data_IF_499485286955
#
_entry.id   IF_499485286955
#
_cell.length_a   1.000
_cell.length_b   1.000
_cell.length_c   1.000
_cell.angle_alpha   90.00
_cell.angle_beta   90.00
_cell.angle_gamma   90.00
#
_symmetry.space_group_name_H-M   'P 1'
#
loop_
_entity.id
_entity.type
_entity.pdbx_description
1 polymer ?
#
# COMPACT_ATOMS: atom_id res chain seq x y z
N UNK A 1 37.28 3.95 -7.38
CA UNK A 1 35.82 3.24 -7.52
C UNK A 1 36.00 2.30 -8.64
N UNK A 2 35.58 1.30 -8.28
CA UNK A 2 34.98 0.02 -9.31
C UNK A 2 35.04 -0.04 -10.79
N UNK A 3 34.51 1.17 -10.94
CA UNK A 3 34.22 1.66 -12.50
C UNK A 3 35.55 1.76 -13.27
N UNK A 4 36.75 2.29 -13.04
CA UNK A 4 37.56 2.27 -13.39
C UNK A 4 38.84 0.65 -13.94
N UNK A 5 38.61 0.11 -12.39
CA UNK A 5 38.68 -1.58 -12.22
C UNK A 5 37.92 -2.10 -13.43
N UNK A 6 36.65 -2.32 -14.11
CA UNK A 6 36.10 -2.36 -14.65
C UNK A 6 36.10 -2.07 -15.92
N UNK A 7 37.13 -1.10 -16.12
CA UNK A 7 37.24 0.04 -17.43
C UNK A 7 35.99 0.40 -18.11
N UNK A 8 34.62 0.84 -16.65
CA UNK A 8 33.75 1.80 -17.55
C UNK A 8 33.76 2.98 -17.59
N UNK A 9 32.85 4.11 -17.88
CA UNK A 9 32.63 5.27 -18.49
C UNK A 9 31.89 5.83 -16.95
N UNK A 10 30.49 5.10 -16.61
CA UNK A 10 29.95 5.68 -15.43
C UNK A 10 29.39 3.92 -14.65
N UNK A 11 28.50 4.23 -13.97
CA UNK A 11 28.19 3.17 -12.96
C UNK A 11 26.84 2.74 -13.87
N UNK A 12 26.79 1.04 -13.98
CA UNK A 12 26.14 0.33 -14.58
C UNK A 12 24.77 0.19 -14.30
N UNK A 13 24.50 0.34 -12.64
CA UNK A 13 23.68 -0.51 -12.49
C UNK A 13 23.11 0.85 -10.99
N UNK A 14 22.91 2.13 -11.64
CA UNK A 14 22.63 2.79 -10.72
C UNK A 14 20.76 2.82 -10.46
N UNK A 15 20.06 3.12 -9.37
CA UNK A 15 18.98 2.43 -9.14
C UNK A 15 17.83 4.26 -9.02
N UNK A 16 18.81 5.00 -9.39
CA UNK A 16 17.76 6.41 -10.40
C UNK A 16 17.19 6.19 -11.38
N UNK A 17 16.33 6.40 -11.91
CA UNK A 17 15.49 6.09 -13.66
C UNK A 17 16.31 6.83 -14.39
N UNK A 18 17.09 6.41 -15.43
CA UNK A 18 17.60 6.98 -16.36
C UNK A 18 17.20 6.22 -17.89
N UNK A 19 16.83 6.62 -18.62
CA UNK A 19 16.01 6.36 -20.15
C UNK A 19 17.12 5.97 -21.15
N UNK A 20 18.94 6.27 -20.73
CA UNK A 20 19.42 6.02 -21.17
C UNK A 20 19.82 4.15 -21.55
N UNK A 21 19.79 3.88 -19.91
CA UNK A 21 20.01 2.41 -19.75
C UNK A 21 18.42 1.58 -19.66
N UNK A 22 17.56 1.88 -20.21
CA UNK A 22 16.39 1.40 -20.42
C UNK A 22 16.82 0.34 -21.28
N UNK A 23 16.60 -1.27 -21.11
CA UNK A 23 16.88 -2.37 -21.51
C UNK A 23 14.72 -2.77 -22.19
N UNK A 24 14.41 -2.17 -23.39
CA UNK A 24 12.95 -3.02 -24.21
C UNK A 24 12.90 -4.33 -23.80
N UNK A 25 12.63 -5.17 -22.92
CA UNK A 25 12.24 -6.46 -23.19
C UNK A 25 10.57 -6.29 -23.85
N UNK A 26 10.54 -7.51 -24.44
CA UNK A 26 9.37 -7.62 -24.75
C UNK A 26 7.91 -7.27 -24.07
N UNK A 27 7.87 -6.95 -22.82
CA UNK A 27 7.07 -6.88 -21.90
C UNK A 27 7.10 -5.31 -22.03
N UNK A 28 8.22 -4.77 -21.93
CA UNK A 28 8.59 -2.79 -21.77
C UNK A 28 7.46 -2.64 -23.43
N UNK A 29 8.58 -3.13 -24.41
CA UNK A 29 8.37 -3.08 -25.59
C UNK A 29 6.79 -2.66 -25.76
N UNK A 30 5.99 -3.97 -25.48
CA UNK A 30 4.32 -4.26 -25.26
C UNK A 30 3.82 -2.80 -24.76
N UNK A 31 4.16 -2.56 -23.17
CA UNK A 31 3.69 -1.46 -22.17
C UNK A 31 3.63 0.04 -22.96
N UNK A 32 4.80 0.39 -24.02
CA UNK A 32 5.15 1.53 -24.70
C UNK A 32 4.80 1.46 -25.43
N UNK A 33 4.52 0.71 -26.84
CA UNK A 33 3.41 1.03 -27.75
C UNK A 33 1.82 1.01 -27.14
N UNK A 34 1.73 0.30 -25.73
CA UNK A 34 0.46 0.82 -25.24
C UNK A 34 0.39 1.86 -25.29
N UNK A 35 1.03 2.66 -24.37
CA UNK A 35 1.04 4.14 -23.91
C UNK A 35 1.18 5.03 -25.42
N UNK A 36 2.52 4.69 -26.38
CA UNK A 36 1.85 5.30 -28.03
C UNK A 36 0.55 4.99 -28.27
N UNK A 37 0.10 4.24 -28.28
CA UNK A 37 -1.33 4.30 -28.74
C UNK A 37 -2.67 5.08 -28.36
N UNK A 38 -2.09 5.39 -27.14
CA UNK A 38 -3.06 6.69 -26.31
C UNK A 38 -2.85 7.99 -27.06
N UNK A 39 -1.43 8.29 -27.76
CA UNK A 39 -1.64 9.56 -28.22
C UNK A 39 -2.34 9.42 -29.65
N UNK A 40 -2.64 8.14 -30.35
CA UNK A 40 -3.26 8.53 -31.72
C UNK A 40 -4.67 7.86 -31.61
N UNK A 41 -5.13 7.44 -30.84
CA UNK A 41 -6.37 7.05 -30.13
C UNK A 41 -6.96 8.19 -29.81
N UNK A 42 -8.73 8.38 -30.45
CA UNK A 42 -9.69 9.47 -29.77
C UNK A 42 -9.79 8.86 -28.22
N UNK A 43 -9.86 7.83 -27.72
CA UNK A 43 -9.99 7.17 -26.74
C UNK A 43 -8.95 6.90 -25.62
N UNK A 44 -7.78 8.03 -25.56
CA UNK A 44 -6.48 7.57 -24.80
C UNK A 44 -6.90 7.56 -23.17
N UNK A 45 -7.45 6.02 -22.84
CA UNK A 45 -6.94 5.86 -21.37
C UNK A 45 -6.45 4.77 -20.99
N UNK A 46 -5.26 4.69 -20.36
CA UNK A 46 -4.62 3.53 -20.86
C UNK A 46 -3.69 3.29 -19.18
N UNK A 47 -4.18 2.02 -18.86
CA UNK A 47 -3.39 1.70 -17.02
C UNK A 47 -2.38 0.73 -17.73
N UNK A 48 -0.84 1.02 -16.61
CA UNK A 48 0.05 0.50 -16.48
C UNK A 48 0.58 -0.03 -15.24
N UNK A 49 0.40 -0.83 -14.83
CA UNK A 49 0.56 -1.64 -13.56
C UNK A 49 2.12 -2.28 -13.48
N UNK A 50 2.40 -2.18 -12.35
CA UNK A 50 3.50 -3.62 -12.34
C UNK A 50 4.53 -3.06 -11.18
N UNK A 51 5.17 -4.54 -10.04
CA UNK A 51 6.20 -4.20 -8.82
C UNK A 51 6.70 -3.09 -8.88
N UNK A 52 7.08 -2.89 -7.56
CA UNK A 52 7.62 -1.69 -7.22
C UNK A 52 9.35 -2.31 -8.04
N UNK A 53 10.33 -1.23 -8.82
CA UNK A 53 11.22 -1.85 -9.62
C UNK A 53 10.98 -2.03 -10.25
N UNK A 54 9.71 -2.65 -11.19
CA UNK A 54 9.58 -3.43 -12.21
C UNK A 54 10.10 -2.31 -13.75
N UNK A 55 10.55 -1.00 -13.27
CA UNK A 55 10.96 0.43 -14.31
C UNK A 55 9.81 0.87 -14.81
N UNK A 56 8.67 0.99 -14.40
CA UNK A 56 7.66 1.67 -14.84
C UNK A 56 8.01 2.99 -15.35
N UNK A 57 8.43 4.04 -14.08
CA UNK A 57 9.14 5.20 -14.28
C UNK A 57 9.77 5.84 -15.29
N UNK A 58 10.84 4.58 -15.18
CA UNK A 58 11.97 4.70 -16.31
C UNK A 58 11.32 4.70 -17.77
N UNK A 59 10.27 3.98 -17.46
CA UNK A 59 9.80 3.40 -19.50
C UNK A 59 8.55 4.65 -19.77
N UNK A 60 8.18 5.44 -18.68
CA UNK A 60 7.13 6.94 -18.90
C UNK A 60 8.31 7.61 -18.94
N UNK A 61 9.71 7.76 -18.77
CA UNK A 61 10.40 8.98 -19.07
C UNK A 61 10.94 8.84 -20.38
N UNK A 62 10.92 7.69 -21.12
CA UNK A 62 11.78 6.85 -22.20
C UNK A 62 10.42 7.42 -23.13
N UNK A 63 9.18 7.27 -22.69
CA UNK A 63 8.33 7.50 -23.63
C UNK A 63 8.15 9.02 -23.70
N UNK A 64 8.45 9.96 -22.91
CA UNK A 64 7.97 11.01 -22.61
C UNK A 64 9.17 12.40 -23.70
N UNK A 65 9.98 11.27 -23.86
CA UNK A 65 11.58 11.89 -24.44
C UNK A 65 11.22 12.00 -25.97
N UNK A 66 10.56 10.87 -26.66
CA UNK A 66 10.46 10.63 -27.96
C UNK A 66 8.80 11.19 -28.45
N UNK A 67 7.96 11.91 -27.37
CA UNK A 67 7.25 12.55 -27.94
C UNK A 67 7.60 13.78 -28.82
N UNK A 68 6.29 13.77 -29.61
CA UNK A 68 6.71 15.31 -30.40
C UNK A 68 6.21 16.33 -29.94
N UNK A 69 6.43 17.93 -30.03
CA UNK A 69 6.56 18.88 -29.75
C UNK A 69 4.67 19.60 -29.59
N UNK A 70 4.13 18.83 -31.01
CA UNK A 70 2.73 18.84 -30.68
C UNK A 70 1.50 18.14 -29.51
N UNK A 71 2.32 17.87 -28.61
CA UNK A 71 2.06 16.74 -27.41
C UNK A 71 2.56 17.69 -26.18
N UNK A 72 1.40 18.35 -25.32
CA UNK A 72 0.72 19.04 -24.27
C UNK A 72 1.08 18.15 -23.14
N UNK A 73 1.97 18.18 -22.49
CA UNK A 73 2.20 16.98 -21.34
C UNK A 73 1.79 17.54 -19.67
N UNK A 74 0.97 16.55 -19.00
CA UNK A 74 1.42 17.12 -17.21
C UNK A 74 1.42 16.08 -16.84
N UNK A 75 2.51 16.00 -15.94
CA UNK A 75 3.14 14.71 -15.57
C UNK A 75 3.05 15.27 -13.84
N UNK A 76 2.06 14.15 -12.99
CA UNK A 76 1.66 14.29 -11.52
C UNK A 76 2.20 12.63 -10.80
N UNK A 77 3.60 13.21 -10.03
CA UNK A 77 4.17 11.97 -9.18
C UNK A 77 3.69 12.17 -7.71
N UNK A 78 2.85 13.62 -7.38
CA UNK A 78 2.54 13.57 -5.97
C UNK A 78 0.87 13.16 -6.03
N UNK A 79 0.77 12.16 -5.80
CA UNK A 79 -0.39 10.99 -5.48
C UNK A 79 -1.21 11.13 -4.27
N UNK A 80 -0.79 11.85 -3.53
CA UNK A 80 -1.24 12.21 -1.31
C UNK A 80 -1.91 13.25 -1.43
N UNK A 81 -2.90 13.56 -2.44
CA UNK A 81 -3.39 14.99 -2.71
C UNK A 81 -4.86 14.57 -2.57
N UNK A 82 -5.70 15.91 -1.76
CA UNK A 82 -7.26 15.98 -2.10
C UNK A 82 -7.95 16.12 -3.98
N UNK A 83 -8.68 16.28 -3.97
CA UNK A 83 -9.49 16.63 -5.37
C UNK A 83 -9.11 17.82 -5.86
N UNK A 84 -9.26 19.23 -4.97
CA UNK A 84 -8.64 20.20 -5.24
C UNK A 84 -7.22 20.35 -5.89
N UNK A 85 -6.53 19.80 -4.96
CA UNK A 85 -5.08 20.03 -4.85
C UNK A 85 -4.56 19.32 -6.28
N UNK A 86 -5.20 18.48 -6.35
CA UNK A 86 -5.05 17.39 -7.85
C UNK A 86 -5.45 18.44 -9.12
N UNK A 87 -6.28 19.02 -8.83
CA UNK A 87 -7.11 20.03 -10.09
C UNK A 87 -5.83 21.27 -10.24
N UNK A 88 -5.41 21.52 -9.09
CA UNK A 88 -4.79 22.88 -8.73
C UNK A 88 -2.93 22.19 -9.58
N UNK A 89 -2.56 21.01 -9.03
CA UNK A 89 -1.09 20.14 -9.82
C UNK A 89 -1.22 19.88 -10.97
N UNK A 90 -2.59 19.58 -11.29
CA UNK A 90 -2.51 19.33 -13.21
C UNK A 90 -2.71 21.11 -14.19
N UNK A 91 -3.48 22.13 -13.31
CA UNK A 91 -3.26 23.51 -13.85
C UNK A 91 -2.06 23.94 -13.90
N UNK A 92 -1.00 23.64 -12.80
CA UNK A 92 0.38 24.11 -12.72
C UNK A 92 1.08 23.68 -13.60
N UNK A 93 1.16 22.32 -13.84
CA UNK A 93 1.66 21.47 -15.18
C UNK A 93 1.42 21.95 -16.36
N UNK A 94 0.33 23.12 -16.29
CA UNK A 94 -0.24 23.68 -17.79
C UNK A 94 0.35 24.88 -17.99
N UNK A 95 0.90 25.44 -16.63
CA UNK A 95 1.53 26.92 -16.80
C UNK A 95 1.12 27.91 -16.40
N UNK A 96 -1.00 27.31 -15.59
CA UNK A 96 -1.18 28.18 -14.78
C UNK A 96 -1.09 28.36 -13.21
N UNK A 97 -1.58 29.73 -12.56
CA UNK A 97 -1.60 29.37 -11.08
C UNK A 97 -2.46 29.55 -10.57
N UNK A 98 -3.40 28.10 -10.15
CA UNK A 98 -4.46 27.85 -9.36
C UNK A 98 -4.74 28.46 -8.29
N UNK A 99 -4.12 28.97 -7.52
CA UNK A 99 -3.82 28.73 -5.90
C UNK A 99 -4.87 29.13 -5.28
N UNK A 100 -5.99 30.43 -5.75
CA UNK A 100 -6.74 30.98 -5.07
C UNK A 100 -8.11 30.43 -5.95
N UNK A 101 -8.41 29.76 -6.94
CA UNK A 101 -9.49 29.39 -7.41
C UNK A 101 -10.18 28.29 -6.32
N UNK A 102 -11.54 28.33 -6.70
CA UNK A 102 -12.40 27.72 -5.91
C UNK A 102 -12.04 26.32 -7.21
N UNK A 103 -13.06 25.36 -6.69
CA UNK A 103 -13.13 24.08 -7.68
C UNK A 103 -13.78 23.92 -9.01
N UNK A 104 -14.86 24.51 -8.79
CA UNK A 104 -15.91 25.14 -9.98
C UNK A 104 -14.64 25.97 -11.36
N UNK A 105 -13.91 26.73 -10.80
CA UNK A 105 -13.25 27.53 -11.17
C UNK A 105 -12.22 26.94 -12.10
N UNK A 106 -11.46 25.61 -11.10
CA UNK A 106 -10.60 25.07 -11.38
C UNK A 106 -10.85 24.26 -12.74
N UNK A 107 -12.06 23.65 -12.72
CA UNK A 107 -12.67 22.75 -13.54
C UNK A 107 -12.85 23.44 -14.98
N UNK A 108 -13.50 24.61 -15.07
CA UNK A 108 -13.50 25.68 -15.78
C UNK A 108 -12.60 26.25 -16.42
N UNK A 109 -11.58 26.69 -16.22
CA UNK A 109 -10.32 26.71 -16.52
C UNK A 109 -9.68 26.00 -17.18
N UNK A 110 -9.40 24.49 -16.87
CA UNK A 110 -9.07 23.29 -16.98
C UNK A 110 -9.78 23.38 -18.79
N UNK A 111 -10.80 22.75 -18.71
CA UNK A 111 -11.96 22.58 -19.67
C UNK A 111 -11.76 23.92 -20.51
N UNK A 112 -11.84 24.87 -20.59
CA UNK A 112 -11.32 25.70 -21.66
C UNK A 112 -10.01 25.68 -22.50
N UNK A 113 -8.73 25.46 -21.68
CA UNK A 113 -7.91 25.10 -21.79
C UNK A 113 -8.12 23.74 -23.07
N UNK A 114 -8.08 22.64 -22.49
CA UNK A 114 -8.56 21.98 -23.34
C UNK A 114 -9.01 22.06 -24.84
N UNK A 115 -10.00 22.77 -24.68
CA UNK A 115 -10.56 23.02 -26.27
C UNK A 115 -9.67 23.80 -26.52
N UNK A 116 -8.73 24.85 -26.08
CA UNK A 116 -8.26 25.62 -26.78
C UNK A 116 -6.69 24.87 -27.80
N UNK A 117 -6.54 23.86 -26.58
CA UNK A 117 -5.30 23.23 -27.63
C UNK A 117 -5.88 22.00 -28.06
N UNK A 118 -6.72 21.43 -28.09
CA UNK A 118 -7.84 20.73 -29.59
C UNK A 118 -8.59 22.09 -30.67
N UNK A 119 -8.66 23.12 -30.34
CA UNK A 119 -8.30 23.75 -31.55
C UNK A 119 -7.37 24.11 -32.38
N UNK A 120 -5.84 24.22 -31.38
CA UNK A 120 -5.09 24.22 -31.89
C UNK A 120 -4.02 23.07 -32.49
N UNK A 121 -5.07 22.31 -32.79
CA UNK A 121 -4.65 21.06 -33.03
C UNK A 121 -3.44 20.07 -32.42
N UNK A 122 -3.58 20.42 -31.07
CA UNK A 122 -2.31 20.19 -30.12
C UNK A 122 -2.86 18.77 -29.26
N UNK A 123 -2.29 17.69 -29.08
CA UNK A 123 -2.99 17.15 -28.09
C UNK A 123 -2.55 17.58 -26.41
N UNK A 124 -3.04 16.52 -25.68
CA UNK A 124 -3.31 16.98 -24.48
C UNK A 124 -3.14 15.56 -23.60
N UNK A 125 -1.95 14.99 -22.92
CA UNK A 125 -1.67 14.24 -22.36
C UNK A 125 -1.16 14.71 -20.72
N UNK A 126 -1.93 13.52 -20.02
CA UNK A 126 -1.61 13.42 -18.01
C UNK A 126 -1.42 12.25 -18.13
N UNK A 127 -0.59 12.33 -17.31
CA UNK A 127 0.20 11.34 -16.96
C UNK A 127 0.40 11.12 -15.04
N UNK A 128 0.23 10.53 -14.50
CA UNK A 128 -0.39 10.36 -13.20
C UNK A 128 0.66 8.68 -12.80
N UNK A 129 1.87 8.77 -11.85
CA UNK A 129 2.71 7.86 -11.38
C UNK A 129 2.13 7.50 -10.23
N UNK A 130 2.44 6.45 -9.98
CA UNK A 130 2.27 6.19 -8.05
C UNK A 130 0.23 6.27 -7.70
N UNK A 131 -0.19 5.94 -9.16
CA UNK A 131 -1.63 6.13 -9.02
C UNK A 131 -2.12 5.01 -7.69
N UNK A 132 -1.88 3.82 -7.32
CA UNK A 132 -2.12 3.28 -7.10
C UNK A 132 -2.67 4.07 -5.01
N UNK A 133 -1.86 5.15 -5.12
CA UNK A 133 -1.73 6.42 -3.58
C UNK A 133 -3.11 7.58 -3.87
N UNK A 134 -3.72 7.18 -5.30
CA UNK A 134 -4.48 8.27 -5.30
C UNK A 134 -6.12 7.66 -4.55
N UNK A 135 -6.80 8.69 -3.91
CA UNK A 135 -7.93 8.53 -3.57
C UNK A 135 -8.93 7.78 -4.00
N UNK A 136 -10.50 6.96 -3.84
CA UNK A 136 -11.71 7.14 -4.73
C UNK A 136 -11.34 8.40 -5.39
N UNK A 137 -11.82 9.57 -4.59
CA UNK A 137 -12.41 10.74 -4.84
C UNK A 137 -11.48 11.58 -6.35
N UNK A 138 -10.62 11.43 -5.87
CA UNK A 138 -9.18 11.89 -6.93
C UNK A 138 -9.70 11.02 -8.15
N UNK A 139 -9.63 9.71 -8.03
CA UNK A 139 -10.40 8.85 -9.51
C UNK A 139 -11.43 9.25 -10.28
N UNK A 140 -12.36 9.45 -9.13
CA UNK A 140 -13.80 10.06 -9.36
C UNK A 140 -13.49 10.87 -10.13
N UNK A 141 -12.92 12.27 -10.05
CA UNK A 141 -12.45 13.33 -10.69
C UNK A 141 -11.79 13.38 -12.13
N UNK A 142 -10.41 11.80 -12.26
CA UNK A 142 -9.93 11.85 -13.18
C UNK A 142 -10.90 11.42 -14.50
N UNK A 143 -12.44 10.29 -13.67
CA UNK A 143 -13.16 10.34 -14.39
C UNK A 143 -13.81 10.76 -15.33
N UNK A 144 -14.19 11.75 -14.47
CA UNK A 144 -15.34 13.00 -14.86
C UNK A 144 -13.95 13.75 -16.10
N UNK A 145 -12.82 14.06 -15.84
CA UNK A 145 -12.26 15.19 -16.83
C UNK A 145 -11.96 13.66 -18.20
N UNK A 146 -11.80 13.04 -18.04
CA UNK A 146 -11.80 12.10 -19.32
C UNK A 146 -12.99 12.25 -20.41
N UNK A 147 -14.03 12.70 -19.18
CA UNK A 147 -15.33 12.91 -20.32
C UNK A 147 -15.54 14.03 -21.02
N UNK A 148 -14.40 15.08 -20.86
CA UNK A 148 -14.35 16.04 -21.86
C UNK A 148 -14.37 15.50 -22.85
N UNK A 149 -15.12 16.17 -23.61
CA UNK A 149 -15.10 16.22 -25.41
C UNK A 149 -15.02 17.47 -26.35
N UNK A 150 -14.71 17.32 -27.24
CA UNK A 150 -15.01 18.43 -28.21
C UNK A 150 -14.91 17.89 -29.78
N UNK A 151 -16.54 18.09 -30.07
CA UNK A 151 -16.64 17.51 -31.88
C UNK A 151 -16.43 15.70 -32.14
N UNK A 152 -16.77 14.96 -31.18
CA UNK A 152 -17.01 14.14 -30.68
C UNK A 152 -15.71 12.62 -30.59
N UNK A 153 -14.59 13.79 -30.28
CA UNK A 153 -13.09 13.33 -29.73
C UNK A 153 -13.51 13.57 -28.24
N UNK A 154 -12.32 13.04 -27.22
CA UNK A 154 -12.16 13.35 -26.49
C UNK A 154 -10.34 14.22 -26.24
N UNK A 155 -10.58 15.16 -25.68
CA UNK A 155 -9.32 15.94 -25.60
C UNK A 155 -8.04 15.73 -24.87
N UNK A 156 -8.86 15.43 -23.85
CA UNK A 156 -7.52 14.79 -22.66
C UNK A 156 -7.47 12.96 -23.03
N UNK A 157 -6.14 12.97 -22.63
CA UNK A 157 -5.56 11.36 -22.75
C UNK A 157 -4.88 10.97 -21.63
N UNK A 158 -4.91 10.14 -20.86
CA UNK A 158 -4.75 9.77 -20.02
C UNK A 158 -3.85 8.33 -19.56
N UNK A 159 -2.73 8.74 -18.86
CA UNK A 159 -1.70 7.36 -18.21
C UNK A 159 -1.62 7.32 -17.06
N UNK A 160 -3.00 6.18 -16.63
CA UNK A 160 -2.59 5.78 -15.12
C UNK A 160 -1.00 4.95 -15.06
N UNK A 161 -0.52 5.34 -14.03
CA UNK A 161 1.04 3.75 -13.84
C UNK A 161 0.91 4.16 -12.15
N UNK A 162 1.31 2.87 -11.86
CA UNK A 162 1.34 2.43 -10.57
C UNK A 162 1.00 0.65 -10.14
N UNK A 163 1.36 0.29 -8.69
CA UNK A 163 0.92 -0.83 -8.29
C UNK A 163 0.09 -2.02 -8.63
N UNK A 164 0.13 -3.11 -8.47
CA UNK A 164 -0.89 -3.85 -8.92
C UNK A 164 -1.70 -3.50 -8.16
N UNK A 165 -1.98 -2.52 -6.73
CA UNK A 165 -3.52 -2.31 -5.83
C UNK A 165 -3.99 -1.37 -6.52
N UNK A 166 -3.54 -0.63 -7.52
CA UNK A 166 -4.22 0.14 -8.21
C UNK A 166 -5.56 -0.40 -9.10
N UNK A 167 -5.06 -2.15 -9.67
CA UNK A 167 -5.81 -2.94 -10.28
C UNK A 167 -7.29 -2.99 -9.62
N UNK A 168 -6.96 -3.72 -8.12
CA UNK A 168 -8.08 -3.95 -7.14
C UNK A 168 -8.81 -2.78 -7.00
N UNK A 169 -7.90 -1.85 -6.83
CA UNK A 169 -8.96 -0.03 -6.37
C UNK A 169 -9.87 -0.07 -7.75
N UNK A 170 -9.62 0.05 -8.78
CA UNK A 170 -9.84 0.12 -10.07
C UNK A 170 -11.39 -0.77 -10.48
N UNK A 171 -11.02 -1.92 -10.08
CA UNK A 171 -12.45 -3.07 -10.32
C UNK A 171 -12.95 -3.20 -9.00
N UNK A 172 -13.14 -1.84 -8.22
CA UNK A 172 -14.11 -1.36 -6.96
C UNK A 172 -15.39 -1.50 -7.43
N UNK A 173 -16.19 -1.75 -6.97
CA UNK A 173 -18.00 -1.12 -7.48
C UNK A 173 -17.94 0.66 -7.33
N UNK A 174 -17.40 1.17 -6.60
CA UNK A 174 -17.24 2.74 -6.61
C UNK A 174 -16.66 3.56 -7.97
N UNK A 175 -15.89 2.81 -8.70
CA UNK A 175 -15.17 2.86 -10.07
C UNK A 175 -15.52 2.14 -11.19
N UNK A 176 -16.81 1.39 -11.22
CA UNK A 176 -17.07 1.03 -12.26
C UNK A 176 -17.11 1.48 -13.47
N UNK A 177 -17.67 3.16 -13.49
CA UNK A 177 -17.75 4.13 -14.80
C UNK A 177 -16.06 4.33 -15.11
N UNK A 178 -15.31 4.37 -14.23
CA UNK A 178 -13.88 4.88 -14.55
C UNK A 178 -13.37 3.37 -15.57
N UNK A 179 -13.44 2.49 -14.82
CA UNK A 179 -13.06 0.98 -15.23
C UNK A 179 -13.34 1.30 -16.81
N UNK A 180 -15.12 1.37 -17.27
CA UNK A 180 -15.35 1.07 -18.53
C UNK A 180 -14.79 2.16 -19.53
N UNK A 181 -13.99 3.32 -18.69
CA UNK A 181 -13.21 4.18 -19.62
C UNK A 181 -12.06 3.85 -19.91
N UNK A 182 -10.97 2.77 -19.76
CA UNK A 182 -10.09 2.21 -19.51
C UNK A 182 -9.82 1.65 -20.84
N UNK A 183 -9.45 2.04 -21.58
CA UNK A 183 -9.18 1.13 -23.16
C UNK A 183 -8.52 0.03 -22.67
N UNK A 184 -6.83 0.18 -22.09
CA UNK A 184 -6.00 -0.60 -22.04
C UNK A 184 -5.41 -0.78 -20.72
N UNK A 185 -5.25 -1.99 -20.40
CA UNK A 185 -5.02 -2.59 -19.16
C UNK A 185 -3.51 -3.20 -19.62
N UNK A 186 -2.05 -2.84 -18.66
CA UNK A 186 -0.89 -3.84 -19.29
C UNK A 186 -0.51 -3.78 -17.86
N UNK A 187 0.05 -5.22 -17.42
CA UNK A 187 0.74 -5.58 -16.54
C UNK A 187 2.13 -6.03 -16.68
N UNK A 188 3.29 -4.91 -15.77
CA UNK A 188 4.63 -4.66 -16.44
C UNK A 188 5.31 -5.55 -15.14
N UNK A 189 5.32 -7.29 -15.64
CA UNK A 189 6.27 -8.02 -14.61
C UNK A 189 7.78 -8.00 -14.82
N UNK A 190 8.38 -8.79 -13.74
CA UNK A 190 9.69 -9.13 -14.01
C UNK A 190 10.11 -9.64 -15.23
N UNK A 191 11.63 -9.46 -15.19
CA UNK A 191 12.34 -10.21 -16.12
C UNK A 191 12.58 -11.80 -16.66
N UNK A 192 12.10 -12.20 -17.85
CA UNK A 192 12.49 -13.41 -17.91
C UNK A 192 13.98 -13.96 -17.56
N UNK A 193 14.72 -15.31 -17.35
CA UNK A 193 15.35 -15.66 -17.38
C UNK A 193 16.44 -14.93 -18.50
N UNK A 194 15.78 -14.95 -19.87
CA UNK A 194 16.80 -14.87 -20.99
C UNK A 194 16.77 -13.33 -20.98
N UNK A 195 15.49 -12.50 -20.79
CA UNK A 195 15.88 -11.04 -20.74
C UNK A 195 16.71 -10.82 -19.57
N UNK A 196 16.87 -11.20 -18.47
CA UNK A 196 17.52 -10.65 -17.51
C UNK A 196 19.11 -10.95 -18.15
N UNK A 197 19.62 -11.60 -18.45
CA UNK A 197 21.01 -11.69 -19.15
C UNK A 197 21.39 -10.46 -19.98
N UNK A 198 19.99 -10.19 -21.15
CA UNK A 198 20.35 -9.21 -22.38
C UNK A 198 20.16 -7.68 -21.01
N UNK A 199 19.31 -8.16 -20.34
CA UNK A 199 19.30 -6.44 -19.21
C UNK A 199 20.81 -6.23 -18.98
N UNK A 200 21.04 -7.22 -18.12
CA UNK A 200 22.87 -6.79 -17.39
C UNK A 200 23.64 -6.33 -18.45
N UNK A 201 23.70 -7.06 -19.93
CA UNK A 201 24.38 -6.45 -20.87
C UNK A 201 24.45 -5.65 -21.40
N UNK A 202 23.05 -5.62 -21.56
CA UNK A 202 22.68 -4.02 -22.39
C UNK A 202 23.13 -2.85 -21.36
N UNK A 203 23.13 -2.55 -20.06
CA UNK A 203 23.00 -1.82 -19.17
C UNK A 203 24.75 -1.46 -18.75
N UNK A 204 25.40 -2.83 -19.34
CA UNK A 204 26.80 -2.58 -19.33
C UNK A 204 27.52 -2.10 -20.20
N UNK A 205 27.44 -2.55 -21.62
CA UNK A 205 27.44 -1.84 -22.95
C UNK A 205 26.86 -0.35 -23.09
N UNK A 206 25.95 0.02 -22.41
CA UNK A 206 25.80 2.02 -22.24
C UNK A 206 26.86 1.86 -21.29
N UNK A 207 27.02 1.31 -20.16
CA UNK A 207 28.01 2.33 -19.26
C UNK A 207 29.45 2.25 -19.94
N UNK A 208 29.54 1.16 -21.32
CA UNK A 208 30.94 1.32 -21.75
C UNK A 208 31.72 -0.11 -21.15
N UNK A 209 31.18 -0.87 -21.37
CA UNK A 209 31.35 -2.35 -21.14
C UNK A 209 32.31 -2.95 -22.95
N UNK A 210 31.50 -2.16 -23.61
CA UNK A 210 31.85 -2.53 -25.32
C UNK A 210 31.54 -3.80 -25.81
N UNK A 211 30.52 -4.72 -25.37
CA UNK A 211 30.85 -6.02 -25.30
C UNK A 211 31.47 -6.88 -24.62
N UNK A 212 32.38 -6.48 -23.25
CA UNK A 212 33.08 -7.35 -22.75
C UNK A 212 32.32 -7.92 -21.88
N UNK A 213 32.45 -9.40 -21.80
CA UNK A 213 31.99 -10.26 -20.45
C UNK A 213 32.31 -10.18 -18.97
N UNK A 214 31.60 -9.30 -18.14
CA UNK A 214 31.88 -8.78 -16.75
C UNK A 214 31.42 -9.51 -16.01
N UNK A 215 30.37 -10.17 -16.41
CA UNK A 215 29.44 -11.62 -15.44
C UNK A 215 29.94 -12.85 -16.30
N UNK A 216 30.63 -13.98 -15.39
CA UNK A 216 30.78 -14.92 -16.12
C UNK A 216 29.52 -15.81 -16.10
N UNK A 217 29.12 -16.38 -17.01
CA UNK A 217 27.74 -17.05 -17.78
C UNK A 217 26.99 -17.54 -16.33
N UNK A 218 27.69 -18.35 -15.13
CA UNK A 218 26.80 -18.88 -14.14
C UNK A 218 26.51 -18.31 -13.31
N UNK A 219 26.64 -16.99 -13.51
CA UNK A 219 26.28 -16.04 -12.22
C UNK A 219 25.21 -15.54 -12.45
N UNK A 220 24.41 -15.50 -13.82
CA UNK A 220 23.28 -15.34 -14.19
C UNK A 220 21.64 -16.50 -13.48
N UNK A 221 22.25 -17.73 -13.25
CA UNK A 221 20.97 -18.43 -12.57
C UNK A 221 20.84 -18.00 -11.24
N UNK A 222 22.10 -17.64 -10.77
CA UNK A 222 22.23 -17.05 -8.91
C UNK A 222 21.26 -15.59 -8.95
N UNK A 223 21.68 -14.74 -10.43
CA UNK A 223 21.25 -13.62 -10.16
C UNK A 223 19.63 -13.74 -10.13
N UNK A 224 19.20 -14.46 -10.95
CA UNK A 224 17.50 -14.72 -10.88
C UNK A 224 16.96 -15.19 -9.83
N UNK A 225 17.73 -16.36 -9.18
CA UNK A 225 17.34 -16.95 -8.25
C UNK A 225 17.00 -15.90 -6.49
N UNK A 226 17.70 -14.77 -6.63
CA UNK A 226 17.77 -14.06 -5.52
C UNK A 226 16.98 -12.82 -5.89
N UNK A 227 16.83 -12.46 -7.19
CA UNK A 227 16.06 -11.14 -7.67
C UNK A 227 14.60 -11.17 -8.36
N UNK A 228 14.80 -12.51 -8.70
CA UNK A 228 13.15 -13.23 -9.44
C UNK A 228 12.95 -12.13 -10.95
N UNK A 229 13.95 -11.58 -11.30
CA UNK A 229 14.53 -10.93 -12.30
C UNK A 229 13.60 -9.22 -12.17
N UNK A 230 13.30 -8.75 -10.90
CA UNK A 230 12.53 -7.36 -10.73
C UNK A 230 14.12 -6.57 -10.55
N UNK A 231 14.14 -5.70 -12.13
CA UNK A 231 14.92 -4.49 -12.33
C UNK A 231 15.81 -4.28 -11.15
N UNK A 232 15.13 -3.75 -10.18
CA UNK A 232 15.81 -2.47 -9.05
C UNK A 232 16.63 -3.41 -8.77
N UNK A 233 16.24 -4.70 -8.13
CA UNK A 233 17.01 -5.95 -7.74
C UNK A 233 18.04 -6.51 -8.21
N UNK A 234 17.73 -6.60 -9.57
CA UNK A 234 19.12 -6.90 -10.07
C UNK A 234 20.03 -5.99 -10.24
N UNK A 235 19.51 -4.82 -10.32
CA UNK A 235 20.89 -3.56 -10.36
C UNK A 235 21.15 -3.51 -8.68
N UNK A 236 20.57 -3.79 -7.56
CA UNK A 236 21.17 -3.67 -6.11
C UNK A 236 22.37 -4.89 -6.45
N UNK A 237 21.80 -6.18 -6.57
CA UNK A 237 22.74 -7.33 -6.73
C UNK A 237 23.83 -7.20 -7.43
N UNK A 238 23.97 -6.76 -8.73
CA UNK A 238 25.01 -6.69 -9.91
C UNK A 238 26.34 -5.56 -8.88
N UNK A 239 25.70 -4.43 -9.17
CA UNK A 239 25.68 -3.27 -8.23
C UNK A 239 27.51 -4.00 -6.83
N UNK A 240 26.41 -4.47 -5.95
CA UNK A 240 26.92 -4.85 -4.95
C UNK A 240 28.03 -6.51 -5.39
N UNK A 241 27.67 -6.87 -6.05
CA UNK A 241 28.35 -8.21 -6.92
C UNK A 241 29.95 -7.53 -7.39
N UNK A 242 29.77 -6.65 -8.26
CA UNK A 242 31.26 -5.65 -8.66
C UNK A 242 31.72 -5.27 -7.84
N UNK A 243 31.33 -4.91 -6.83
CA UNK A 243 32.18 -4.07 -5.73
C UNK A 243 32.91 -5.35 -4.81
N UNK A 244 32.05 -6.61 -4.82
CA UNK A 244 32.97 -7.96 -3.93
C UNK A 244 34.29 -7.98 -5.04
N UNK A 245 33.87 -8.20 -6.50
CA UNK A 245 34.91 -8.61 -7.05
C UNK A 245 35.66 -7.16 -7.18
N UNK A 246 36.12 -6.14 -7.09
CA UNK A 246 36.30 -5.22 -6.66
C UNK A 246 37.57 -5.13 -5.60
N UNK A 247 36.79 -5.75 -4.84
CA UNK A 247 37.72 -6.08 -3.29
C UNK A 247 38.55 -6.83 -3.58
N UNK A 248 38.48 -7.84 -4.15
CA UNK A 248 39.72 -9.24 -4.94
C UNK A 248 40.64 -9.05 -5.69
N UNK A 249 40.57 -7.27 -6.25
CA UNK A 249 42.02 -7.14 -7.13
C UNK A 249 40.76 -7.93 -8.58
N UNK A 250 39.82 -8.26 -9.00
CA UNK A 250 39.11 -8.50 -10.03
C UNK A 250 38.25 -7.89 -10.77
N UNK A 251 38.19 -8.38 -12.11
CA UNK A 251 37.66 -7.23 -13.56
C UNK A 251 36.46 -7.70 -13.95
N UNK A 252 36.08 -9.06 -13.26
CA UNK A 252 35.30 -9.90 -13.51
C UNK A 252 34.47 -10.39 -12.50
N UNK A 253 32.82 -10.74 -12.52
CA UNK A 253 32.32 -10.74 -11.25
C UNK A 253 31.72 -12.73 -11.59
N UNK A 254 32.12 -13.23 -10.70
CA UNK A 254 31.78 -14.67 -10.56
C UNK A 254 30.78 -15.07 -9.47
N UNK A 255 30.52 -16.56 -9.13
CA UNK A 255 29.04 -16.65 -8.23
C UNK A 255 29.74 -16.41 -7.07
N UNK A 256 31.08 -16.53 -6.78
CA UNK A 256 31.63 -16.39 -5.24
C UNK A 256 31.33 -14.51 -4.77
N UNK A 257 31.52 -14.10 -5.69
CA UNK A 257 30.77 -12.57 -6.07
C UNK A 257 29.35 -11.99 -5.58
N UNK A 258 28.52 -13.13 -6.43
CA UNK A 258 27.29 -13.15 -6.27
C UNK A 258 27.09 -13.33 -4.43
N UNK A 259 27.30 -14.48 -3.90
CA UNK A 259 27.65 -15.12 -2.59
C UNK A 259 27.74 -14.34 -1.79
N UNK A 260 28.57 -13.78 -1.78
CA UNK A 260 29.45 -12.30 -1.22
C UNK A 260 28.48 -11.39 -0.99
N UNK A 261 27.70 -10.86 -2.06
CA UNK A 261 26.82 -9.60 -2.33
C UNK A 261 25.56 -10.21 -1.62
N UNK A 262 25.15 -11.28 -1.63
CA UNK A 262 23.42 -11.72 -1.19
C UNK A 262 23.80 -12.03 0.14
N UNK A 263 24.52 -12.42 1.07
CA UNK A 263 25.53 -12.68 2.36
C UNK A 263 25.42 -11.15 2.76
N UNK A 264 26.19 -9.81 2.26
CA UNK A 264 26.43 -8.45 2.41
C UNK A 264 24.64 -8.02 2.59
N UNK A 265 23.81 -8.39 1.74
CA UNK A 265 22.29 -7.79 1.50
C UNK A 265 21.50 -8.18 2.52
N UNK A 266 21.86 -9.28 2.95
CA UNK A 266 21.26 -10.40 4.02
C UNK A 266 19.72 -11.22 3.26
N UNK A 267 20.23 -11.43 2.07
CA UNK A 267 19.13 -11.73 0.97
C UNK A 267 18.36 -12.85 0.99
N UNK A 268 17.40 -13.04 1.36
CA UNK A 268 17.28 -15.02 0.99
C UNK A 268 16.28 -15.24 -0.31
N UNK A 269 16.46 -16.00 -0.53
CA UNK A 269 15.73 -16.36 -2.13
C UNK A 269 14.82 -15.86 -2.34
N UNK A 270 14.27 -14.90 -3.67
CA UNK A 270 13.12 -14.26 -4.06
C UNK A 270 11.70 -15.02 -4.08
N UNK A 271 11.67 -16.68 -4.19
CA UNK A 271 10.90 -17.00 -4.21
C UNK A 271 10.40 -17.16 -2.33
N UNK A 272 11.41 -17.21 -1.74
CA UNK A 272 11.47 -17.49 -0.50
C UNK A 272 10.57 -16.21 0.48
N UNK A 273 11.05 -15.56 0.09
CA UNK A 273 10.55 -13.76 0.58
C UNK A 273 9.39 -13.57 -0.19
N UNK A 274 9.20 -13.88 -1.48
CA UNK A 274 7.62 -13.41 -2.10
C UNK A 274 6.78 -14.45 -1.14
N UNK A 275 6.93 -15.73 -1.18
CA UNK A 275 6.08 -16.60 -0.47
C UNK A 275 5.90 -15.92 1.13
N UNK A 276 6.75 -15.66 1.95
CA UNK A 276 6.40 -14.88 2.94
C UNK A 276 6.17 -13.74 3.06
N UNK A 277 5.90 -12.93 2.22
CA UNK A 277 5.36 -11.95 1.72
C UNK A 277 3.66 -12.50 1.50
N UNK A 278 3.77 -13.38 0.63
CA UNK A 278 2.04 -13.73 -0.11
C UNK A 278 1.61 -14.49 1.27
N UNK A 279 2.23 -15.12 1.94
CA UNK A 279 1.86 -15.42 3.54
C UNK A 279 1.58 -14.26 4.67
N UNK A 280 2.62 -13.31 4.84
CA UNK A 280 1.82 -12.17 5.47
C UNK A 280 0.90 -11.55 5.11
N UNK A 281 0.36 -11.62 3.18
CA UNK A 281 -0.66 -10.57 2.90
C UNK A 281 -1.46 -11.76 3.16
N UNK A 282 -1.40 -12.74 2.70
CA UNK A 282 -2.50 -14.12 2.97
C UNK A 282 -3.34 -14.15 4.50
N UNK A 283 -2.17 -14.22 5.62
CA UNK A 283 -2.80 -13.67 6.79
C UNK A 283 -3.22 -12.82 7.14
N UNK A 284 -2.69 -11.29 6.30
CA UNK A 284 -2.99 -10.14 6.03
C UNK A 284 -4.92 -9.91 5.62
N UNK A 285 -5.16 -10.57 4.89
CA UNK A 285 -5.65 -10.95 3.68
C UNK A 285 -7.35 -12.10 4.14
N UNK A 286 -6.75 -13.01 5.05
CA UNK A 286 -7.75 -13.97 5.52
C UNK A 286 -7.78 -13.22 7.00
N UNK A 287 -7.19 -11.88 7.17
CA UNK A 287 -8.01 -10.87 7.83
C UNK A 287 -9.31 -10.35 7.32
N UNK A 288 -9.21 -10.32 6.28
CA UNK A 288 -10.27 -9.14 5.27
C UNK A 288 -11.70 -9.97 4.68
N UNK A 289 -11.22 -11.54 4.95
CA UNK A 289 -12.82 -12.46 4.98
C UNK A 289 -12.85 -12.83 6.38
N UNK A 290 -13.46 -12.31 7.27
CA UNK A 290 -14.35 -12.59 8.97
C UNK A 290 -13.15 -12.30 9.42
N UNK A 291 -12.20 -11.68 9.34
CA UNK A 291 -11.72 -11.16 11.11
C UNK A 291 -11.74 -9.45 10.49
N UNK A 292 -12.80 -9.67 11.50
CA UNK A 292 -13.30 -8.30 12.40
C UNK A 292 -11.55 -8.29 13.18
N UNK A 293 -10.74 -7.09 12.89
CA UNK A 293 -9.41 -6.97 12.99
C UNK A 293 -9.60 -7.45 14.87
N UNK A 294 -8.86 -8.74 14.79
CA UNK A 294 -8.63 -8.81 16.20
C UNK A 294 -8.08 -8.13 16.88
N UNK A 295 -8.94 -7.70 17.81
CA UNK A 295 -8.33 -6.00 18.54
C UNK A 295 -7.71 -7.01 19.68
N UNK A 296 -6.08 -6.00 19.83
CA UNK A 296 -5.41 -6.66 20.37
C UNK A 296 -5.47 -6.41 21.73
N UNK A 297 -6.65 -5.52 21.69
CA UNK A 297 -7.26 -4.97 23.16
C UNK A 297 -8.90 -4.16 22.78
N UNK A 298 -9.66 -3.69 23.90
CA UNK A 298 -11.00 -3.22 23.98
C UNK A 298 -10.62 -2.47 24.78
N UNK A 299 -11.60 -1.04 24.70
CA UNK A 299 -12.08 -0.41 25.54
C UNK A 299 -13.84 -0.44 25.78
N UNK A 300 -14.38 -1.13 27.05
CA UNK A 300 -15.47 -1.48 27.54
C UNK A 300 -15.85 0.10 28.19
N UNK A 301 -16.49 1.17 27.20
CA UNK A 301 -17.15 2.51 28.35
C UNK A 301 -18.80 1.78 28.94
N UNK A 302 -18.04 2.10 30.30
CA UNK A 302 -19.64 2.12 31.11
C UNK A 302 -20.50 3.26 31.63
N UNK A 303 -21.81 3.24 31.64
CA UNK A 303 -22.53 4.45 32.27
C UNK A 303 -23.19 3.74 33.97
N UNK A 304 -23.21 3.62 35.24
CA UNK A 304 -24.21 3.64 35.84
C UNK A 304 -24.05 2.03 35.93
N UNK A 305 -23.29 1.62 35.76
CA UNK A 305 -22.79 -0.02 35.52
C UNK A 305 -23.05 -0.84 34.32
N UNK A 306 -23.52 0.07 33.68
CA UNK A 306 -23.76 -0.98 32.23
C UNK A 306 -22.88 -0.18 31.17
N UNK A 307 -22.79 -1.32 30.16
CA UNK A 307 -21.72 -1.26 29.55
C UNK A 307 -22.83 -0.72 28.25
N UNK A 308 -22.39 0.23 27.59
CA UNK A 308 -22.78 1.32 26.87
C UNK A 308 -22.30 1.56 25.60
N UNK A 309 -20.90 1.32 25.49
CA UNK A 309 -20.16 1.02 24.19
C UNK A 309 -18.83 0.63 23.97
N UNK A 310 -18.66 0.08 23.34
CA UNK A 310 -17.12 -0.79 23.06
C UNK A 310 -16.28 -0.15 21.91
N UNK A 311 -14.79 0.05 22.10
CA UNK A 311 -14.01 0.52 20.48
C UNK A 311 -12.91 -0.36 20.86
N UNK A 312 -13.09 -1.33 19.90
CA UNK A 312 -11.63 -2.43 19.80
C UNK A 312 -10.53 -1.29 19.22
N UNK A 313 -9.05 -1.83 19.78
CA UNK A 313 -8.21 -0.93 19.68
C UNK A 313 -6.72 -2.09 18.78
N UNK A 314 -6.66 -1.40 17.41
CA UNK A 314 -5.89 -1.74 16.81
C UNK A 314 -4.09 -0.73 16.62
N UNK A 315 -3.13 -1.36 16.16
CA UNK A 315 -2.34 -0.30 15.59
C UNK A 315 -2.74 0.94 15.23
N UNK A 316 -2.10 1.63 16.21
CA UNK A 316 -3.11 3.32 15.24
C UNK A 316 -3.28 4.19 16.81
N UNK A 317 -3.84 5.13 16.32
CA UNK A 317 -4.28 6.35 16.76
C UNK A 317 -6.04 6.48 17.46
N UNK A 318 -6.02 6.80 18.15
CA UNK A 318 -7.80 6.31 18.45
C UNK A 318 -8.15 7.71 19.43
N UNK A 319 -9.18 8.84 19.28
CA UNK A 319 -9.41 9.84 19.91
C UNK A 319 -10.49 9.34 20.78
N UNK A 320 -11.10 9.86 22.13
CA UNK A 320 -12.25 10.09 22.71
C UNK A 320 -12.56 11.42 23.18
N UNK A 321 -13.55 11.83 23.15
CA UNK A 321 -14.52 13.12 23.48
C UNK A 321 -15.93 13.34 23.12
N UNK A 322 -16.24 14.42 23.52
CA UNK A 322 -17.66 14.93 23.29
C UNK A 322 -18.15 15.03 21.92
N UNK A 323 -17.26 15.32 20.99
CA UNK A 323 -17.53 15.62 19.63
C UNK A 323 -17.73 14.31 18.44
N UNK A 324 -18.93 14.49 17.41
CA UNK A 324 -18.72 13.40 16.80
C UNK A 324 -17.40 12.89 15.95
N UNK A 325 -17.00 14.01 15.64
CA UNK A 325 -15.52 13.85 14.93
C UNK A 325 -14.16 12.96 15.67
N UNK A 326 -14.75 12.20 17.01
CA UNK A 326 -14.04 11.64 17.98
C UNK A 326 -14.02 10.02 17.30
N UNK A 327 -13.43 9.11 17.46
CA UNK A 327 -13.24 7.69 17.57
C UNK A 327 -14.53 6.98 18.62
N UNK A 328 -14.40 7.66 19.33
CA UNK A 328 -15.56 7.13 20.66
C UNK A 328 -16.05 8.49 21.13
N UNK A 329 -17.32 8.85 20.87
CA UNK A 329 -18.01 9.72 21.31
C UNK A 329 -18.74 9.50 22.43
N UNK A 330 -18.19 10.64 23.46
CA UNK A 330 -19.29 10.70 24.54
C UNK A 330 -19.89 12.11 25.27
N UNK A 331 -20.80 12.16 25.33
CA UNK A 331 -21.85 12.91 24.92
C UNK A 331 -22.09 13.57 26.54
N UNK A 332 -21.27 14.42 27.02
CA UNK A 332 -21.04 14.36 28.15
C UNK A 332 -20.76 16.32 28.66
N UNK A 333 -21.11 16.95 29.14
CA UNK A 333 -20.91 18.57 29.56
C UNK A 333 -19.64 18.10 30.27
N UNK A 334 -19.01 17.44 31.23
CA UNK A 334 -17.80 16.65 31.49
C UNK A 334 -16.94 16.74 30.74
N UNK A 335 -16.93 15.97 29.50
CA UNK A 335 -15.62 15.59 28.45
C UNK A 335 -15.37 16.81 27.61
N UNK A 336 -14.24 16.87 27.35
CA UNK A 336 -13.81 17.61 26.33
C UNK A 336 -13.99 17.53 25.06
N UNK A 337 -13.81 18.19 24.31
CA UNK A 337 -14.66 18.12 22.45
C UNK A 337 -13.17 17.03 22.00
N UNK A 338 -12.00 17.30 22.66
CA UNK A 338 -10.65 16.02 22.37
C UNK A 338 -10.42 16.16 23.91
N UNK A 339 -10.81 14.69 24.45
CA UNK A 339 -10.53 14.64 25.94
C UNK A 339 -8.99 14.28 26.37
N UNK A 340 -8.77 12.80 25.31
CA UNK A 340 -7.74 11.69 25.53
C UNK A 340 -7.43 11.71 24.08
N UNK A 341 -6.43 10.39 24.18
CA UNK A 341 -5.73 9.92 22.67
C UNK A 341 -5.47 8.21 23.45
N UNK A 342 -5.80 7.69 22.61
CA UNK A 342 -5.12 6.30 22.74
C UNK A 342 -3.84 5.50 21.69
N UNK A 343 -2.91 5.51 21.91
CA UNK A 343 -1.61 4.93 20.91
C UNK A 343 -1.70 3.64 21.19
N UNK A 344 -2.37 2.52 20.50
CA UNK A 344 -1.50 1.36 20.06
C UNK A 344 -0.78 0.79 19.43
N UNK A 345 0.33 0.55 19.81
CA UNK A 345 1.52 0.14 19.03
C UNK A 345 1.34 -0.95 18.58
N UNK A 346 2.59 -1.53 17.53
CA UNK A 346 2.27 -2.98 16.50
C UNK A 346 2.95 -4.36 17.50
N UNK A 347 3.38 -3.64 18.86
CA UNK A 347 3.51 -4.55 19.94
C UNK A 347 2.55 -4.97 21.13
N UNK A 348 1.20 -4.29 20.12
CA UNK A 348 0.32 -4.20 21.35
C UNK A 348 0.14 -3.45 22.44
N UNK A 349 0.91 -2.69 22.89
CA UNK A 349 0.97 -1.77 23.92
C UNK A 349 0.25 -0.45 23.66
N UNK A 350 -0.37 -0.43 24.60
CA UNK A 350 -1.90 1.13 24.50
C UNK A 350 -1.21 1.60 25.23
N UNK A 351 -1.39 3.04 24.95
CA UNK A 351 -0.86 3.98 25.94
C UNK A 351 -2.05 5.56 25.87
N UNK A 352 -2.55 5.76 27.04
CA UNK A 352 -3.52 6.63 26.49
C UNK A 352 -2.74 8.13 27.31
N UNK A 353 -3.31 9.27 26.27
CA UNK A 353 -2.49 10.40 26.74
C UNK A 353 -3.52 11.37 26.62
N UNK A 354 -3.88 12.59 28.04
CA UNK A 354 -4.54 13.44 28.32
C UNK A 354 -4.29 14.65 27.15
N UNK A 355 -5.45 15.13 26.64
CA UNK A 355 -5.13 16.39 25.55
C UNK A 355 -5.01 17.38 26.06
N UNK A 356 -4.90 17.56 26.94
CA UNK A 356 -5.11 19.43 28.03
C UNK A 356 -6.42 18.78 28.41
N UNK A 357 -7.23 18.13 28.54
CA UNK A 357 -8.80 17.81 28.52
C UNK A 357 -8.99 19.13 30.59
N UNK A 358 -10.29 19.42 30.22
CA UNK A 358 -10.63 20.56 32.08
C UNK A 358 -10.41 19.62 32.87
N UNK A 359 -11.37 18.19 32.82
CA UNK A 359 -11.32 17.64 34.19
C UNK A 359 -10.30 16.33 34.01
N UNK A 360 -8.91 16.21 33.00
CA UNK A 360 -8.23 15.37 33.13
C UNK A 360 -8.95 13.27 33.08
N UNK A 361 -7.66 13.00 32.88
CA UNK A 361 -8.03 11.85 33.17
C UNK A 361 -7.67 11.10 34.18
N UNK A 362 -8.44 9.69 35.00
CA UNK A 362 -7.72 9.12 36.24
C UNK A 362 -7.54 8.04 35.97
N UNK A 363 -6.35 6.91 36.06
CA UNK A 363 -6.45 5.24 36.08
C UNK A 363 -6.35 5.03 37.12
N UNK A 364 -7.12 4.13 38.03
CA UNK A 364 -7.01 3.19 39.01
C UNK A 364 -7.23 4.62 40.17
N UNK A 365 -8.12 5.69 40.22
CA UNK A 365 -8.20 6.78 40.50
C UNK A 365 -7.00 8.02 41.05
N UNK A 366 -6.11 7.21 39.89
CA UNK A 366 -4.58 8.67 40.17
C UNK A 366 -4.88 9.67 38.69
N UNK A 367 -4.44 10.74 38.58
CA UNK A 367 -4.83 11.21 37.48
C UNK A 367 -3.35 11.16 36.91
N UNK A 368 -3.64 11.19 35.67
CA UNK A 368 -2.55 10.87 34.87
C UNK A 368 -2.47 12.04 33.85
N UNK A 369 -1.01 11.90 32.75
CA UNK A 369 -1.25 12.99 31.41
C UNK A 369 -0.97 11.75 30.71
N UNK A 370 -0.19 11.05 30.57
CA UNK A 370 0.17 9.41 29.98
C UNK A 370 0.34 8.82 31.00
N UNK A 371 -0.70 7.40 30.38
CA UNK A 371 -0.15 5.60 31.16
C UNK A 371 -0.05 4.80 30.29
N UNK A 372 0.58 3.72 30.28
CA UNK A 372 0.26 2.64 29.58
C UNK A 372 -0.17 1.50 29.87
N UNK A 373 -1.84 1.45 29.19
CA UNK A 373 -2.72 0.36 29.93
C UNK A 373 -2.03 -0.98 30.42
N UNK A 374 -3.24 -1.25 31.32
CA UNK A 374 -2.76 -2.96 32.02
C UNK A 374 -4.25 -3.26 31.51
N UNK A 375 -4.13 -4.74 31.60
CA UNK A 375 -5.61 -5.66 31.39
C UNK A 375 -6.04 -4.93 32.63
N UNK A 376 -7.28 -5.09 32.93
CA UNK A 376 -8.31 -4.31 33.77
C UNK A 376 -7.81 -2.87 34.28
N UNK A 377 -7.33 -2.01 33.84
CA UNK A 377 -7.23 -0.85 33.76
C UNK A 377 -8.27 -0.19 33.85
N UNK A 378 -9.31 0.65 34.95
CA UNK A 378 -9.76 1.66 34.86
C UNK A 378 -10.13 2.53 35.09
N UNK A 379 -9.88 3.25 33.32
CA UNK A 379 -9.71 4.90 33.27
C UNK A 379 -10.97 5.63 33.51
N UNK A 380 -10.99 6.79 33.96
CA UNK A 380 -12.61 7.55 34.73
C UNK A 380 -12.20 8.85 33.78
N UNK A 381 -12.92 9.56 32.74
CA UNK A 381 -13.13 10.45 32.12
C UNK A 381 -14.36 11.20 32.53
N UNK A 382 -14.45 12.11 33.36
CA UNK A 382 -15.41 13.05 33.70
C UNK A 382 -16.33 11.67 34.30
N UNK A 383 -17.39 11.65 34.18
CA UNK A 383 -18.47 10.62 35.01
C UNK A 383 -18.74 9.27 34.66
N UNK A 384 -17.76 8.63 33.28
CA UNK A 384 -17.67 8.25 32.67
C UNK A 384 -16.34 6.93 33.26
N UNK A 385 -16.35 5.68 33.48
CA UNK A 385 -15.09 4.50 33.66
C UNK A 385 -15.47 3.96 32.30
N UNK A 386 -13.94 3.29 31.96
CA UNK A 386 -13.31 2.74 30.74
C UNK A 386 -12.53 1.56 31.27
N UNK A 387 -13.23 0.33 31.15
CA UNK A 387 -12.49 -0.57 31.52
C UNK A 387 -11.46 -1.09 30.13
N UNK A 388 -10.41 -1.41 30.36
CA UNK A 388 -9.08 -1.99 29.52
C UNK A 388 -9.43 -3.36 29.39
N UNK A 389 -9.51 -3.87 28.76
CA UNK A 389 -9.35 -5.09 28.00
C UNK A 389 -8.45 -5.73 27.18
N UNK A 390 -7.28 -6.58 27.63
CA UNK A 390 -6.57 -7.22 26.83
C UNK A 390 -7.22 -8.48 26.50
N UNK A 391 -7.39 -8.63 25.28
CA UNK A 391 -7.42 -10.10 24.63
C UNK A 391 -6.47 -11.18 24.88
N UNK A 392 -5.21 -10.69 25.07
CA UNK A 392 -4.02 -11.73 24.91
C UNK A 392 -3.45 -12.59 26.03
N UNK A 393 -3.90 -11.52 27.18
CA UNK A 393 -3.78 -12.42 28.76
C UNK A 393 -4.17 -13.63 29.27
N UNK A 394 -5.53 -13.85 28.21
CA UNK A 394 -6.69 -14.83 28.61
C UNK A 394 -5.90 -16.26 28.12
N UNK A 395 -4.91 -16.30 27.19
CA UNK A 395 -4.50 -17.60 26.33
C UNK A 395 -3.29 -18.22 27.22
N UNK A 396 -2.88 -17.61 28.80
CA UNK A 396 -1.48 -18.23 29.11
C UNK A 396 -2.19 -18.19 30.74
N UNK A 397 -3.39 -18.94 31.36
CA UNK A 397 -3.73 -19.31 32.21
C UNK A 397 -4.74 -20.53 32.16
N UNK A 398 -4.44 -21.22 30.89
CA UNK A 398 -5.08 -22.85 30.87
C UNK A 398 -3.71 -23.82 30.28
N UNK A 399 -2.24 -23.74 30.85
CA UNK A 399 -1.49 -25.31 31.19
C UNK A 399 -0.85 -25.27 32.56
N UNK A 400 -1.45 -25.72 33.10
CA UNK A 400 -0.85 -26.44 33.69
C UNK A 400 -1.96 -27.36 35.11
N UNK A 401 -2.16 -28.73 34.85
CA UNK A 401 -2.13 -29.55 35.57
C UNK A 401 -2.22 -29.58 36.80
N UNK A 402 -3.35 -30.43 37.73
CA UNK A 402 -3.06 -31.42 38.55
C UNK A 402 -5.02 -31.63 39.18
N UNK A 403 -5.12 -32.84 38.13
CA UNK A 403 -6.44 -33.71 39.30
C UNK A 403 -5.80 -34.42 40.17
N UNK A 404 -6.56 -34.51 41.06
CA UNK A 404 -6.79 -35.96 41.73
C UNK A 404 -8.09 -36.54 41.96
N UNK A 405 -7.99 -37.48 41.10
CA UNK A 405 -8.58 -38.95 41.29
C UNK A 405 -9.59 -39.15 42.72
N UNK A 406 -10.93 -38.92 43.20
CA UNK A 406 -11.19 -39.48 44.67
C UNK A 406 -12.76 -40.23 44.11
N UNK A 407 -12.81 -41.50 44.48
CA UNK A 407 -13.34 -42.48 44.27
C UNK A 407 -15.03 -42.95 44.74
N UNK A 408 -15.64 -43.90 43.91
CA UNK A 408 -16.18 -44.34 43.94
C UNK A 408 -17.16 -45.09 45.21
N UNK A 409 -17.58 -44.59 45.96
CA UNK A 409 -19.06 -45.57 46.68
C UNK A 409 -19.74 -45.25 47.35
N UNK A 410 -20.86 -45.80 47.75
CA UNK A 410 -21.96 -46.26 49.02
C UNK A 410 -22.88 -45.53 48.58
N UNK A 411 -23.95 -45.56 48.86
CA UNK A 411 -25.04 -46.29 48.96
C UNK A 411 -26.40 -45.45 49.19
N UNK A 412 -27.26 -45.85 48.45
CA UNK A 412 -28.32 -46.78 48.31
C UNK A 412 -29.27 -45.66 48.95
N UNK A 413 -31.28 -46.07 49.15
CA UNK A 413 -32.48 -46.39 49.92
C UNK A 413 -32.73 -44.58 49.42
N UNK A 414 -33.97 -45.22 49.41
CA UNK A 414 -35.38 -45.63 49.87
C UNK A 414 -36.25 -44.88 49.31
N UNK A 415 -37.21 -45.28 48.55
CA UNK A 415 -38.49 -45.56 48.32
C UNK A 415 -39.71 -44.36 47.96
N UNK A 416 -40.12 -44.61 47.15
CA UNK A 416 -41.50 -45.12 47.18
C UNK A 416 -42.61 -43.90 46.97
N UNK A 417 -43.91 -44.45 45.68
CA UNK A 417 -45.12 -44.00 45.56
C UNK A 417 -45.41 -42.58 45.90
N UNK A 418 -46.39 -42.39 44.51
CA UNK A 418 -47.75 -43.16 44.47
C UNK A 418 -48.26 -42.24 42.64
N UNK A 419 -48.40 -43.07 42.03
CA UNK A 419 -50.16 -43.08 41.44
C UNK A 419 -50.57 -41.89 40.32
N UNK A 420 -50.81 -42.03 39.47
CA UNK A 420 -52.18 -42.13 38.44
C UNK A 420 -52.52 -40.74 37.83
N UNK A 421 -52.66 -41.78 36.45
CA UNK A 421 -53.77 -41.25 35.91
C UNK A 421 -54.00 -39.61 35.47
N UNK A 422 -54.37 -39.25 33.97
CA UNK A 422 -55.07 -40.01 32.71
C UNK A 422 -55.24 -39.39 31.98
N UNK A 423 -55.12 -39.74 30.72
CA UNK A 423 -55.97 -39.44 29.88
C UNK A 423 -56.28 -37.45 28.74
N UNK A 424 -56.17 -38.68 27.90
CA UNK A 424 -57.10 -38.05 26.65
C UNK A 424 -57.38 -36.95 26.20
N UNK A 425 -57.14 -36.68 24.64
CA UNK A 425 -57.67 -36.84 23.38
C UNK A 425 -58.35 -35.60 23.19
N UNK A 426 -57.95 -34.90 21.77
CA UNK A 426 -58.89 -34.21 20.72
C UNK A 426 -58.10 -33.35 19.99
N UNK A 427 -57.76 -33.83 19.14
CA UNK A 427 -58.13 -33.18 17.63
C UNK A 427 -58.41 -31.67 17.78
N UNK A 428 -57.74 -30.88 16.61
CA UNK A 428 -58.32 -30.17 15.39
C UNK A 428 -57.43 -29.75 14.82
#
# INVERSE_FOLDING_TARGET
MYIENFKLRELPFRLSPDPQFLYLSRAHARAKAYMESTIWFTDGFVVVTGEIGSGKTTLIESFLRQLDSDVVIAQINQTQVNAVEFLQSVLVQFGFSPFKMKKAELIATLNSFLIEQYAAGRKVLLIIDEAQNLSLKVLEEIRMLSGIEATKEKVLRIILAGQPELNEKLDSPELVQLAQRIRLRFHLGALSREDLRSYVRHRLDVAGADGREIFAEDTYPELFRYTGGVPRLVNTLCDTAMMAAFNEDRDFVTPADIASAVNELQWAEFASRANAMAARVANGAHATGDRSTRALSKLVLSSDGKAVAELHLVPGRKVIGRTPDNDLQIDSKFISRHHCQLVTGSDGITVIEDLNSTNGILVRGKRVRRHSLRDGDVVTIGQHEILYVDEHSGHLADTHDDLPAIDVDAANEDADEDASSGDAAGAR
#
